data_IF_073135119110
#
_entry.id   IF_073135119110
#
_cell.length_a   1.000
_cell.length_b   1.000
_cell.length_c   1.000
_cell.angle_alpha   90.00
_cell.angle_beta   90.00
_cell.angle_gamma   90.00
#
_symmetry.space_group_name_H-M   'P 1'
#
loop_
_entity.id
_entity.type
_entity.pdbx_description
1 polymer ?
#
# COMPACT_ATOMS: atom_id res chain seq x y z
N UNK A 1 5.65 -10.94 6.98
CA UNK A 1 5.22 -10.90 5.91
C UNK A 1 4.46 -9.81 4.79
N UNK A 2 4.60 -8.88 4.47
CA UNK A 2 3.39 -7.88 4.56
C UNK A 2 2.37 -8.47 2.94
N UNK A 3 1.05 -9.00 3.55
CA UNK A 3 -0.07 -9.39 2.26
C UNK A 3 -0.32 -8.49 2.38
N UNK A 4 -0.32 -7.90 0.43
CA UNK A 4 -1.06 -6.70 -0.51
C UNK A 4 -2.68 -7.24 -0.81
N UNK A 5 -3.51 -7.28 -0.46
CA UNK A 5 -4.83 -7.62 -0.90
C UNK A 5 -5.49 -7.00 -2.17
N UNK A 6 -5.44 -7.10 -3.44
CA UNK A 6 -5.60 -6.30 -4.44
C UNK A 6 -6.59 -6.80 -5.07
N UNK A 7 -7.18 -6.37 -6.44
CA UNK A 7 -7.82 -6.61 -7.57
C UNK A 7 -6.35 -7.79 -8.63
N UNK A 8 -6.94 -8.50 -9.33
CA UNK A 8 -6.31 -9.50 -10.32
C UNK A 8 -5.48 -8.28 -11.06
N UNK A 9 -4.29 -8.49 -12.05
CA UNK A 9 -4.07 -7.52 -13.26
C UNK A 9 -4.91 -7.75 -13.85
N UNK A 10 -4.50 -6.68 -14.88
CA UNK A 10 -5.48 -6.32 -15.75
C UNK A 10 -5.02 -4.91 -16.24
N UNK A 11 -5.31 -4.79 -18.02
CA UNK A 11 -4.87 -3.93 -19.03
C UNK A 11 -3.39 -3.87 -18.78
N UNK A 12 -2.64 -4.97 -18.57
CA UNK A 12 -1.07 -4.68 -18.52
C UNK A 12 -0.12 -3.70 -17.10
N UNK A 13 -1.24 -3.74 -16.75
CA UNK A 13 -1.22 -3.03 -15.08
C UNK A 13 -1.46 -4.11 -14.02
N UNK A 14 -0.70 -4.15 -12.59
CA UNK A 14 -0.28 -5.10 -11.41
C UNK A 14 -1.97 -5.06 -10.72
N UNK A 15 -3.06 -4.22 -11.20
CA UNK A 15 -4.28 -3.90 -10.54
C UNK A 15 -4.74 -3.15 -11.45
N UNK A 16 -6.00 -3.13 -11.54
CA UNK A 16 -6.98 -1.55 -12.25
C UNK A 16 -7.28 -0.90 -11.25
N UNK A 17 -7.12 -1.12 -9.84
CA UNK A 17 -7.57 -0.16 -8.68
C UNK A 17 -5.90 1.02 -8.59
N UNK A 18 -6.73 2.48 -8.77
CA UNK A 18 -5.45 3.61 -8.58
C UNK A 18 -5.13 3.12 -7.21
N UNK A 19 -5.79 3.11 -6.55
CA UNK A 19 -5.51 2.73 -5.16
C UNK A 19 -4.41 1.82 -4.51
N UNK A 20 -4.89 0.82 -5.00
CA UNK A 20 -3.42 -0.61 -5.58
C UNK A 20 -2.22 -0.27 -6.22
N UNK A 21 -2.68 0.63 -6.98
CA UNK A 21 -1.27 1.07 -8.14
C UNK A 21 -0.46 2.10 -7.42
N UNK A 22 -0.89 2.52 -6.67
CA UNK A 22 -0.42 3.44 -5.15
C UNK A 22 0.46 2.80 -4.52
N UNK A 23 -0.18 1.69 -3.68
CA UNK A 23 0.54 1.33 -2.66
C UNK A 23 1.57 -0.22 -3.34
N UNK A 24 1.03 -0.68 -4.20
CA UNK A 24 1.86 -1.53 -4.56
C UNK A 24 3.32 -0.91 -4.93
N UNK A 25 3.25 0.47 -5.51
CA UNK A 25 4.52 1.42 -6.37
C UNK A 25 5.52 1.58 -5.47
N UNK A 26 4.61 2.25 -3.81
CA UNK A 26 5.58 2.83 -2.81
C UNK A 26 6.55 0.98 -2.42
N UNK A 27 5.36 0.58 -1.92
CA UNK A 27 6.34 -0.80 -1.29
C UNK A 27 7.60 -0.97 -2.14
N UNK A 28 7.81 -1.12 -3.76
CA UNK A 28 8.31 -1.20 -4.70
C UNK A 28 9.50 -0.31 -4.09
N UNK A 29 9.22 0.94 -4.30
CA UNK A 29 10.49 2.31 -4.38
C UNK A 29 10.75 1.89 -2.91
N UNK A 30 9.93 1.84 -1.89
CA UNK A 30 10.57 2.30 -0.64
C UNK A 30 11.27 0.52 0.20
N UNK A 31 11.58 -0.69 -1.05
CA UNK A 31 12.33 -1.46 -1.11
C UNK A 31 11.46 -2.77 0.35
N UNK A 32 10.51 -2.49 0.42
CA UNK A 32 9.70 -3.33 1.57
C UNK A 32 8.90 -4.28 0.53
N UNK A 33 9.12 -5.91 1.54
CA UNK A 33 9.08 -6.65 0.84
C UNK A 33 7.80 -7.41 0.88
N UNK A 34 7.04 -7.70 0.35
CA UNK A 34 5.40 -7.62 0.06
C UNK A 34 4.99 -9.08 -0.61
N UNK A 35 3.69 -9.64 -0.81
CA UNK A 35 3.67 -10.48 -1.27
C UNK A 35 1.98 -10.07 -1.71
N UNK A 36 0.98 -10.47 -2.97
CA UNK A 36 -0.08 -9.74 -3.42
C UNK A 36 -0.87 -10.84 -3.42
N UNK A 37 -2.08 -11.11 -2.88
CA UNK A 37 -3.06 -12.08 -2.78
C UNK A 37 -4.50 -11.16 -3.74
N UNK A 38 -4.66 -11.81 -4.53
CA UNK A 38 -5.99 -11.16 -5.53
C UNK A 38 -7.41 -11.65 -4.66
N UNK A 39 -8.25 -10.36 -5.00
CA UNK A 39 -9.50 -10.89 -4.24
C UNK A 39 -10.49 -10.31 -5.49
N UNK A 40 -12.00 -11.26 -5.59
CA UNK A 40 -12.65 -10.61 -6.74
C UNK A 40 -14.06 -9.64 -6.46
N UNK A 41 -13.74 -9.82 -4.73
CA UNK A 41 -14.49 -9.03 -4.14
C UNK A 41 -14.20 -8.36 -2.83
N UNK A 42 -14.51 -6.80 -2.29
CA UNK A 42 -13.76 -6.25 -1.42
C UNK A 42 -14.15 -6.41 -0.36
N UNK A 43 -15.32 -7.23 0.37
CA UNK A 43 -16.47 -7.49 0.97
C UNK A 43 -15.22 -8.14 2.42
N UNK A 44 -14.46 -8.84 1.93
CA UNK A 44 -13.26 -8.94 3.16
C UNK A 44 -13.08 -8.35 3.78
N UNK A 45 -12.54 -6.78 3.25
CA UNK A 45 -11.62 -6.05 3.85
C UNK A 45 -12.40 -5.48 5.24
N UNK A 46 -11.40 -4.68 5.90
CA UNK A 46 -11.60 -4.04 7.36
C UNK A 46 -12.70 -3.12 7.27
N UNK A 47 -12.92 -2.58 5.43
CA UNK A 47 -13.96 -1.64 5.35
C UNK A 47 -14.50 -1.78 4.21
N UNK A 48 -14.92 -2.99 3.37
CA UNK A 48 -14.95 -3.17 2.21
C UNK A 48 -14.44 -2.88 0.73
N UNK A 49 -13.31 -1.93 1.30
CA UNK A 49 -12.59 -1.43 -0.61
C UNK A 49 -11.40 -2.14 -0.76
N UNK A 50 -10.29 -2.31 -1.57
CA UNK A 50 -9.05 -2.45 -1.90
C UNK A 50 -8.25 -0.94 -2.15
N UNK A 51 -6.65 -1.10 -1.97
CA UNK A 51 -6.79 -2.09 -1.62
C UNK A 51 -6.53 -2.05 0.06
N UNK A 52 -6.12 -2.97 0.87
CA UNK A 52 -5.90 -3.41 1.93
C UNK A 52 -5.29 -4.17 2.53
N UNK A 53 -3.86 -4.40 3.53
CA UNK A 53 -2.97 -5.07 3.47
C UNK A 53 -2.96 -5.83 5.44
N UNK A 54 -2.15 -7.13 5.52
CA UNK A 54 -2.29 -7.82 6.52
C UNK A 54 -0.44 -8.03 6.65
N UNK A 55 -0.49 -6.92 7.78
CA UNK A 55 0.98 -7.00 8.65
C UNK A 55 0.46 -8.15 10.06
N UNK A 56 1.45 -9.31 10.42
CA UNK A 56 0.90 -10.52 11.02
C UNK A 56 -0.39 -10.18 11.86
N UNK A 57 -0.86 -10.01 12.86
CA UNK A 57 -2.42 -10.41 13.06
C UNK A 57 -2.97 -8.86 13.06
N UNK A 58 -2.58 -7.94 12.42
CA UNK A 58 -3.08 -6.43 11.96
C UNK A 58 -3.45 -6.50 10.08
N UNK A 59 -5.03 -6.05 10.38
CA UNK A 59 -5.71 -6.08 8.91
C UNK A 59 -5.92 -4.16 9.09
N UNK A 60 -4.79 -3.69 7.86
CA UNK A 60 -5.34 -1.86 7.51
C UNK A 60 -5.72 -2.04 6.47
N UNK A 61 -6.75 -1.30 6.14
CA UNK A 61 -7.42 -0.69 4.47
C UNK A 61 -7.80 0.54 4.81
N UNK A 62 -7.44 1.28 3.21
CA UNK A 62 -7.14 2.54 2.33
C UNK A 62 -5.61 2.94 2.27
N UNK A 63 -4.70 3.18 1.56
CA UNK A 63 -3.72 3.13 1.16
C UNK A 63 -3.15 4.15 1.58
N UNK A 64 -3.56 5.11 1.76
CA UNK A 64 -2.92 6.73 2.59
C UNK A 64 -2.37 6.07 3.81
N UNK A 65 -3.63 5.68 4.53
CA UNK A 65 -3.35 4.90 5.92
C UNK A 65 -2.22 4.04 5.93
N UNK A 66 -2.21 3.07 5.43
CA UNK A 66 -1.32 2.30 5.04
C UNK A 66 0.19 2.51 4.76
N UNK A 67 0.32 3.45 3.93
CA UNK A 67 1.31 3.94 3.84
C UNK A 67 1.78 4.54 5.14
N UNK A 68 1.14 5.80 5.67
CA UNK A 68 1.74 6.17 6.77
C UNK A 68 1.71 5.16 7.86
N UNK A 69 1.35 3.99 8.27
CA UNK A 69 2.09 3.05 8.61
C UNK A 69 3.11 2.21 8.75
N UNK A 70 3.46 2.04 7.54
CA UNK A 70 4.52 1.80 6.73
C UNK A 70 5.58 2.55 7.11
N UNK A 71 5.86 3.73 6.90
CA UNK A 71 6.54 4.83 7.12
C UNK A 71 7.16 4.68 8.90
N UNK A 72 5.64 4.91 9.74
CA UNK A 72 5.98 4.79 10.91
C UNK A 72 7.15 3.32 11.61
N UNK A 73 6.49 1.65 10.79
CA UNK A 73 7.48 1.35 11.15
C UNK A 73 8.48 0.46 10.20
N UNK A 74 9.12 1.30 8.97
CA UNK A 74 10.06 0.90 8.36
C UNK A 74 10.82 2.14 7.82
N UNK A 75 10.12 3.25 8.63
CA UNK A 75 10.93 4.47 8.14
C UNK A 75 10.51 4.90 6.80
N UNK A 76 10.65 6.57 6.59
CA UNK A 76 10.09 7.27 5.30
C UNK A 76 11.20 7.45 4.00
N UNK A 77 11.57 6.39 3.87
CA UNK A 77 12.52 6.14 2.68
C UNK A 77 12.07 6.74 1.57
N UNK A 78 11.17 6.94 1.04
CA UNK A 78 10.95 7.91 -0.05
C UNK A 78 10.91 9.62 -0.40
N UNK A 79 11.28 9.77 1.59
CA UNK A 79 11.44 11.15 1.26
C UNK A 79 12.64 11.44 2.39
N UNK A 80 13.68 10.58 2.30
CA UNK A 80 14.79 10.52 2.74
C UNK A 80 15.58 11.79 2.03
N UNK A 81 15.92 12.98 3.10
CA UNK A 81 16.69 13.99 2.81
C UNK A 81 16.09 15.28 2.17
N UNK A 82 14.46 15.12 1.97
CA UNK A 82 13.57 16.22 1.81
C UNK A 82 13.84 16.92 2.92
N UNK A 83 13.57 18.40 3.02
CA UNK A 83 13.15 19.39 3.59
C UNK A 83 11.70 19.61 4.62
N UNK A 84 11.57 19.75 6.04
CA UNK A 84 10.06 20.47 6.44
C UNK A 84 9.43 21.04 5.29
N UNK A 85 10.41 21.81 4.30
CA UNK A 85 9.16 22.69 3.66
C UNK A 85 8.83 22.06 2.59
N UNK A 86 9.50 20.74 1.79
CA UNK A 86 9.01 20.08 0.59
C UNK A 86 8.00 19.78 1.14
N UNK A 87 8.01 18.82 2.34
CA UNK A 87 7.42 17.51 2.52
C UNK A 87 5.68 18.54 3.18
N UNK A 88 5.76 19.54 3.12
CA UNK A 88 4.56 20.50 3.21
C UNK A 88 3.94 20.99 2.14
N UNK A 89 4.66 21.12 0.77
CA UNK A 89 3.99 21.55 -0.24
C UNK A 89 3.83 19.47 -1.27
N UNK A 90 3.67 18.44 -1.10
CA UNK A 90 3.56 17.00 -1.37
C UNK A 90 2.28 16.66 -1.31
#
# INVERSE_FOLDING_TARGET
VITVFNFRPAWGLPTPSPFGLKLEAYLRFADIPYACEYVQRPVKSPKGTVPWIRDDDLELADSGFIIEYLKQMHGDRLNDGLTATQLATA
#
